data_IF_157117405849
#
_entry.id   IF_157117405849
#
_cell.length_a   1.000
_cell.length_b   1.000
_cell.length_c   1.000
_cell.angle_alpha   90.00
_cell.angle_beta   90.00
_cell.angle_gamma   90.00
#
_symmetry.space_group_name_H-M   'P 1'
#
loop_
_entity.id
_entity.type
_entity.pdbx_description
1 polymer ?
#
# COMPACT_ATOMS: atom_id res chain seq x y z
N UNK A 1 71.15 24.66 22.88
CA UNK A 1 70.93 23.87 22.66
C UNK A 1 68.86 24.34 22.94
N UNK A 2 68.30 24.40 21.43
CA UNK A 2 67.25 24.85 21.14
C UNK A 2 66.19 23.37 21.12
N UNK A 3 65.47 23.09 22.09
CA UNK A 3 64.31 22.22 21.94
C UNK A 3 63.41 23.24 20.99
N UNK A 4 63.14 22.29 19.77
CA UNK A 4 61.87 22.70 19.15
C UNK A 4 60.45 22.16 19.78
N UNK A 5 59.44 22.86 20.03
CA UNK A 5 58.35 21.74 20.55
C UNK A 5 57.01 21.90 19.29
N UNK A 6 57.32 20.82 18.48
CA UNK A 6 56.69 20.74 17.07
C UNK A 6 54.56 20.95 18.21
N UNK A 7 53.98 21.68 17.71
CA UNK A 7 52.73 21.93 18.06
C UNK A 7 51.63 20.99 17.41
N UNK A 8 51.66 20.19 17.88
CA UNK A 8 50.54 19.23 16.75
C UNK A 8 49.18 19.62 16.81
N UNK A 9 48.73 20.53 16.16
CA UNK A 9 47.39 20.83 15.63
C UNK A 9 46.05 19.63 15.39
N UNK A 10 45.02 19.49 16.63
CA UNK A 10 44.10 18.25 16.81
C UNK A 10 43.30 19.19 15.41
N UNK A 11 43.12 18.64 14.31
CA UNK A 11 41.61 19.10 13.67
C UNK A 11 40.57 18.82 14.12
N UNK A 12 39.96 18.74 14.80
CA UNK A 12 38.34 18.79 15.06
C UNK A 12 37.56 18.52 13.69
N UNK A 13 37.02 17.20 13.42
CA UNK A 13 36.44 16.99 11.96
C UNK A 13 34.91 17.56 12.58
N UNK A 14 34.38 18.65 12.56
CA UNK A 14 33.01 18.52 12.32
C UNK A 14 32.33 17.79 11.79
N UNK A 15 31.60 16.74 11.93
CA UNK A 15 31.19 15.74 11.37
C UNK A 15 29.39 17.01 11.06
N UNK A 16 29.05 17.60 9.93
CA UNK A 16 27.94 18.29 9.92
C UNK A 16 26.92 17.35 9.65
N UNK A 17 26.42 16.91 10.59
CA UNK A 17 24.83 16.19 10.34
C UNK A 17 23.87 16.80 9.28
N UNK A 18 23.86 16.30 7.96
CA UNK A 18 22.78 16.72 7.42
C UNK A 18 21.34 16.26 8.15
N UNK A 19 20.66 17.45 8.38
CA UNK A 19 19.62 17.60 8.93
C UNK A 19 18.67 17.27 7.57
N UNK A 20 18.35 15.90 7.26
CA UNK A 20 17.19 15.40 6.60
C UNK A 20 16.30 16.20 6.72
N UNK A 21 15.85 16.91 5.87
CA UNK A 21 14.77 17.85 5.91
C UNK A 21 13.45 16.42 6.07
N UNK A 22 12.40 16.48 6.79
CA UNK A 22 11.39 15.76 6.86
C UNK A 22 10.26 16.43 5.85
N UNK A 23 10.61 16.15 4.67
CA UNK A 23 9.80 16.77 3.40
C UNK A 23 8.21 16.34 4.07
N UNK A 24 7.48 17.12 4.92
CA UNK A 24 6.26 17.22 4.97
C UNK A 24 5.41 17.34 3.63
N UNK A 25 4.50 16.25 2.80
CA UNK A 25 3.67 16.80 1.75
C UNK A 25 2.27 17.62 2.20
N UNK A 26 2.44 18.49 1.60
CA UNK A 26 1.28 19.99 1.51
C UNK A 26 -0.17 19.18 1.54
N UNK A 27 -0.02 18.20 0.79
CA UNK A 27 -1.59 17.26 0.96
C UNK A 27 -1.44 15.30 1.64
N UNK A 28 -1.03 15.77 3.47
CA UNK A 28 -0.63 14.47 3.79
C UNK A 28 -2.00 13.18 3.31
N UNK A 29 -2.35 13.69 2.97
CA UNK A 29 -4.10 12.43 2.82
C UNK A 29 -4.21 12.54 1.22
N UNK A 30 -4.15 10.47 0.94
CA UNK A 30 -4.54 10.43 -0.16
C UNK A 30 -5.73 9.50 0.19
N UNK A 31 -6.86 10.07 -1.12
CA UNK A 31 -8.23 9.25 -0.98
C UNK A 31 -8.33 8.88 -2.58
N UNK A 32 -8.84 7.29 -2.50
CA UNK A 32 -8.90 6.78 -3.63
C UNK A 32 -9.99 6.17 -3.60
N UNK A 33 -10.36 6.20 -4.91
CA UNK A 33 -11.85 5.31 -5.03
C UNK A 33 -11.07 4.25 -6.47
N UNK A 34 -11.91 3.26 -6.26
CA UNK A 34 -11.73 2.46 -6.83
C UNK A 34 -12.75 1.09 -7.42
N UNK A 35 -13.08 0.61 -8.82
CA UNK A 35 -14.38 -0.05 -8.68
C UNK A 35 -13.34 -1.18 -10.24
N UNK A 36 -13.92 -2.46 -10.30
CA UNK A 36 -13.22 -3.23 -10.30
C UNK A 36 -14.68 -4.75 -10.56
N UNK A 37 -13.12 -6.35 -10.49
CA UNK A 37 -13.68 -7.59 -10.35
C UNK A 37 -13.27 -7.79 -8.99
N UNK A 38 -14.11 -8.24 -8.82
CA UNK A 38 -13.63 -9.35 -7.44
C UNK A 38 -13.92 -10.73 -8.32
N UNK A 39 -13.00 -11.96 -7.72
CA UNK A 39 -12.82 -13.31 -7.75
C UNK A 39 -12.83 -13.14 -9.64
N UNK A 40 -11.58 -12.49 -10.16
CA UNK A 40 -11.18 -12.83 -11.35
C UNK A 40 -10.80 -14.02 -12.00
N UNK A 41 -10.58 -14.93 -11.36
CA UNK A 41 -10.34 -16.21 -11.61
C UNK A 41 -10.80 -17.13 -10.98
N UNK A 42 -12.30 -16.74 -11.15
CA UNK A 42 -13.36 -17.74 -10.33
C UNK A 42 -13.55 -18.79 -11.63
N UNK A 43 -13.43 -20.16 -11.22
CA UNK A 43 -13.04 -21.38 -11.76
C UNK A 43 -14.86 -21.80 -11.38
N UNK A 44 -15.32 -21.79 -11.15
CA UNK A 44 -16.62 -21.69 -11.27
C UNK A 44 -18.04 -21.08 -11.77
N UNK A 45 -17.67 -19.82 -12.07
CA UNK A 45 -18.03 -19.22 -12.48
C UNK A 45 -19.36 -18.35 -11.73
N UNK A 46 -19.67 -18.99 -10.83
CA UNK A 46 -20.91 -18.30 -9.64
C UNK A 46 -20.20 -16.91 -8.71
N UNK A 47 -18.91 -16.57 -8.67
CA UNK A 47 -18.36 -16.18 -7.71
C UNK A 47 -18.26 -14.58 -8.15
N UNK A 48 -17.96 -14.67 -9.36
CA UNK A 48 -17.18 -13.01 -10.04
C UNK A 48 -18.56 -12.11 -9.68
N UNK A 49 -18.08 -10.71 -9.49
CA UNK A 49 -18.79 -9.92 -9.31
C UNK A 49 -18.08 -8.69 -9.84
N UNK A 50 -18.64 -7.40 -9.40
CA UNK A 50 -18.42 -6.01 -9.65
C UNK A 50 -17.47 -6.15 -8.03
N UNK A 51 -16.63 -4.94 -7.99
CA UNK A 51 -16.17 -4.65 -6.39
C UNK A 51 -16.46 -2.53 -6.75
N UNK A 52 -16.50 -2.14 -5.80
CA UNK A 52 -16.29 -1.18 -5.45
C UNK A 52 -15.70 -0.47 -3.97
N UNK A 53 -14.91 0.42 -3.96
CA UNK A 53 -14.22 0.45 -2.81
C UNK A 53 -13.42 1.63 -2.48
N UNK A 54 -12.91 2.42 -1.60
CA UNK A 54 -12.50 3.30 -1.20
C UNK A 54 -11.04 3.12 -0.48
N UNK A 55 -10.14 3.88 -0.08
CA UNK A 55 -8.76 4.07 0.25
C UNK A 55 -8.08 5.08 0.70
N UNK A 56 -7.66 5.21 1.62
CA UNK A 56 -7.06 5.85 2.37
C UNK A 56 -5.94 5.96 2.53
N UNK A 57 -4.63 6.63 2.08
CA UNK A 57 -3.18 6.70 2.70
C UNK A 57 -2.79 7.96 3.53
N UNK A 58 -1.95 7.77 4.29
CA UNK A 58 -1.30 8.75 5.17
C UNK A 58 0.23 8.86 5.10
N UNK A 59 0.51 9.96 4.04
CA UNK A 59 2.45 9.82 3.54
C UNK A 59 2.57 10.86 4.43
N UNK A 60 2.25 11.66 5.74
CA UNK A 60 2.75 12.08 6.61
C UNK A 60 3.29 11.23 7.74
N UNK A 61 2.77 9.95 8.27
CA UNK A 61 2.89 8.81 9.04
C UNK A 61 3.47 7.62 8.16
N UNK A 62 4.85 8.37 7.83
CA UNK A 62 6.02 7.23 7.17
C UNK A 62 6.50 6.72 8.02
N UNK A 63 7.24 5.66 7.47
CA UNK A 63 8.40 5.21 8.16
C UNK A 63 9.77 4.78 6.93
N UNK A 64 10.83 5.09 7.00
CA UNK A 64 11.93 4.99 5.66
C UNK A 64 12.58 3.81 5.89
N UNK A 65 12.96 2.73 4.88
CA UNK A 65 13.37 2.03 5.07
C UNK A 65 14.52 1.70 3.83
N UNK A 66 14.91 0.43 4.29
CA UNK A 66 16.27 0.26 2.63
C UNK A 66 15.96 0.06 1.82
N UNK A 67 14.70 -0.82 1.96
CA UNK A 67 13.60 -0.91 0.77
C UNK A 67 12.81 -0.27 0.43
N UNK A 68 12.11 0.77 1.21
CA UNK A 68 11.22 1.95 0.66
C UNK A 68 10.70 2.73 1.47
N UNK A 69 9.83 3.51 1.25
CA UNK A 69 9.04 4.40 1.84
C UNK A 69 7.85 3.74 2.15
N UNK A 70 7.49 3.35 3.68
CA UNK A 70 6.01 2.97 3.72
C UNK A 70 5.28 3.47 4.11
N UNK A 71 4.21 3.85 4.17
CA UNK A 71 2.66 4.61 4.48
C UNK A 71 1.66 3.91 5.01
N UNK A 72 0.89 4.00 5.78
CA UNK A 72 -0.48 2.93 6.29
C UNK A 72 -1.44 3.43 5.53
N UNK A 73 -2.15 2.68 5.48
CA UNK A 73 -3.26 2.39 4.26
C UNK A 73 -3.99 2.08 5.13
N UNK A 74 -5.41 2.49 5.06
CA UNK A 74 -6.75 1.51 5.29
C UNK A 74 -7.70 1.96 4.60
N UNK A 75 -9.26 1.32 4.05
CA UNK A 75 -9.72 1.19 3.06
C UNK A 75 -10.75 0.39 3.40
N UNK A 76 -12.04 0.03 2.46
CA UNK A 76 -12.71 -0.57 2.32
C UNK A 76 -13.29 -0.94 1.10
N UNK A 77 -14.25 -1.95 0.89
CA UNK A 77 -14.57 -2.20 -0.26
C UNK A 77 -16.05 -3.38 -0.35
N UNK A 78 -17.35 -3.29 -1.16
CA UNK A 78 -18.68 -3.93 -1.06
C UNK A 78 -18.55 -4.42 -2.52
N UNK A 79 -18.92 -6.06 -2.62
CA UNK A 79 -19.17 -6.76 -3.90
C UNK A 79 -20.78 -6.29 -4.02
N UNK A 80 -20.46 -6.80 -5.80
CA UNK A 80 -22.15 -6.53 -6.04
C UNK A 80 -23.41 -7.86 -5.44
N UNK A 81 -22.82 -9.12 -4.52
CA UNK A 81 -22.74 -10.28 -3.41
C UNK A 81 -23.02 -9.57 -2.39
N UNK A 82 -22.86 -8.37 -2.24
CA UNK A 82 -23.03 -7.90 -0.63
C UNK A 82 -21.82 -8.57 0.16
N UNK A 83 -20.68 -8.68 -0.34
CA UNK A 83 -19.79 -9.55 0.18
C UNK A 83 -18.86 -7.82 1.00
N UNK A 84 -18.20 -7.73 2.00
CA UNK A 84 -17.80 -6.14 2.77
C UNK A 84 -16.57 -6.72 3.08
N UNK A 85 -15.40 -5.92 2.88
CA UNK A 85 -13.87 -6.09 3.54
C UNK A 85 -13.55 -4.80 3.97
N UNK A 86 -12.88 -4.83 5.20
CA UNK A 86 -12.33 -3.55 5.95
C UNK A 86 -10.96 -3.75 6.27
N UNK A 87 -10.09 -3.33 5.82
CA UNK A 87 -8.81 -3.64 6.06
C UNK A 87 -7.63 -2.43 6.42
N UNK A 88 -6.58 -2.58 6.99
CA UNK A 88 -5.61 -1.54 6.90
C UNK A 88 -4.36 -2.51 7.11
N UNK A 89 -3.53 -1.38 6.70
CA UNK A 89 -2.18 -2.14 6.42
C UNK A 89 -0.94 -0.75 6.28
N UNK A 90 -0.40 -1.41 5.63
CA UNK A 90 0.76 -0.48 4.55
C UNK A 90 1.06 -0.75 3.21
N UNK A 91 1.16 0.28 3.01
CA UNK A 91 1.44 0.62 0.89
C UNK A 91 3.29 1.32 1.15
N UNK A 92 4.04 0.99 -0.10
CA UNK A 92 5.17 1.36 -0.53
C UNK A 92 4.94 2.47 -1.54
N UNK A 93 5.57 3.10 -2.11
CA UNK A 93 5.56 3.86 -3.31
C UNK A 93 7.21 3.93 -3.42
N UNK A 94 6.75 3.66 -5.41
CA UNK A 94 8.05 3.67 -5.84
C UNK A 94 7.69 4.30 -7.03
N UNK A 95 8.47 5.54 -7.14
CA UNK A 95 8.09 6.76 -8.84
C UNK A 95 9.32 6.31 -9.65
N UNK A 96 9.42 5.89 -10.79
CA UNK A 96 9.99 5.60 -12.01
C UNK A 96 9.32 6.51 -13.58
N UNK A 97 9.59 7.82 -12.94
CA UNK A 97 9.28 8.84 -14.13
C UNK A 97 7.93 9.39 -13.80
N UNK A 98 7.17 8.69 -14.92
CA UNK A 98 5.74 9.16 -14.79
C UNK A 98 4.57 7.94 -14.33
N UNK A 99 5.42 6.87 -14.07
CA UNK A 99 4.61 5.36 -13.51
C UNK A 99 4.90 5.45 -11.95
N UNK A 100 4.17 5.16 -11.59
CA UNK A 100 3.97 5.11 -9.86
C UNK A 100 3.25 3.60 -9.63
N UNK A 101 4.70 2.69 -8.99
CA UNK A 101 4.39 1.55 -8.32
C UNK A 101 4.28 1.45 -7.33
N UNK A 102 2.72 0.68 -6.12
CA UNK A 102 2.61 0.92 -5.15
C UNK A 102 2.17 -0.88 -4.58
N UNK A 103 3.36 -1.68 -4.10
CA UNK A 103 2.91 -2.87 -3.19
C UNK A 103 2.29 -2.52 -2.07
N UNK A 104 1.21 -3.26 -1.58
CA UNK A 104 0.65 -3.04 -0.61
C UNK A 104 0.56 -4.28 0.20
N UNK A 105 0.11 -4.32 1.72
CA UNK A 105 -0.16 -5.47 2.08
C UNK A 105 -0.83 -4.73 3.24
N UNK A 106 -1.92 -5.57 3.57
CA UNK A 106 -3.33 -5.41 4.71
C UNK A 106 -3.81 -6.50 5.53
N UNK A 107 -4.04 -6.66 6.17
CA UNK A 107 -4.71 -7.40 7.12
C UNK A 107 -6.27 -6.84 6.91
N UNK A 108 -7.15 -7.54 6.93
CA UNK A 108 -8.65 -6.83 7.16
C UNK A 108 -9.83 -8.00 8.01
N UNK A 109 -10.79 -7.55 7.79
CA UNK A 109 -12.26 -8.16 8.30
C UNK A 109 -12.74 -8.73 7.23
N UNK A 110 -13.16 -9.71 6.59
CA UNK A 110 -14.20 -9.98 5.22
C UNK A 110 -15.22 -11.06 5.91
N UNK A 111 -16.51 -10.16 4.84
CA UNK A 111 -17.84 -10.72 5.43
C UNK A 111 -18.34 -11.41 4.06
N UNK A 112 -18.66 -12.82 3.66
CA UNK A 112 -18.94 -13.45 2.66
C UNK A 112 -20.32 -12.40 1.86
N UNK A 113 -21.39 -12.25 2.69
CA UNK A 113 -22.80 -11.99 2.16
C UNK A 113 -23.34 -13.29 1.40
N UNK A 114 -23.78 -12.77 0.26
CA UNK A 114 -24.03 -13.56 -0.63
C UNK A 114 -22.83 -14.48 -1.89
N UNK A 115 -21.92 -13.49 -1.56
CA UNK A 115 -20.64 -13.71 -2.25
C UNK A 115 -19.79 -15.16 -2.06
N UNK A 116 -18.16 -15.48 -2.27
CA UNK A 116 -17.54 -16.44 -2.18
C UNK A 116 -17.06 -16.48 -0.65
N UNK A 117 -17.00 -17.43 0.09
CA UNK A 117 -16.57 -18.00 1.70
C UNK A 117 -15.56 -18.37 1.38
N UNK A 118 -14.28 -17.33 1.92
CA UNK A 118 -12.91 -17.08 2.44
C UNK A 118 -12.67 -18.54 3.17
N UNK A 119 -12.97 -18.69 4.17
CA UNK A 119 -13.21 -19.85 5.23
C UNK A 119 -12.73 -19.14 6.63
N UNK A 120 -12.32 -17.85 6.57
CA UNK A 120 -12.24 -17.32 7.86
C UNK A 120 -12.90 -15.63 7.66
N UNK A 121 -12.88 -14.80 8.74
CA UNK A 121 -13.24 -13.55 8.72
C UNK A 121 -11.95 -12.71 9.06
N UNK A 122 -10.84 -13.04 9.00
CA UNK A 122 -9.84 -12.52 9.33
C UNK A 122 -9.00 -13.10 7.89
N UNK A 123 -8.82 -11.85 6.72
CA UNK A 123 -8.01 -12.29 5.48
C UNK A 123 -6.91 -11.23 5.51
N UNK A 124 -6.09 -11.81 4.29
CA UNK A 124 -4.86 -10.62 4.40
C UNK A 124 -4.96 -10.30 2.79
N UNK A 125 -4.68 -9.06 2.10
CA UNK A 125 -4.80 -8.53 0.83
C UNK A 125 -3.62 -8.23 0.97
N UNK A 126 -2.83 -8.78 -0.14
CA UNK A 126 -1.74 -8.65 -0.67
C UNK A 126 -1.96 -7.66 -2.51
N UNK A 127 -1.42 -6.55 -2.48
CA UNK A 127 -1.97 -5.64 -3.61
C UNK A 127 -0.55 -4.89 -4.56
N UNK A 128 -1.14 -5.03 -5.55
CA UNK A 128 0.09 -4.02 -6.77
C UNK A 128 -0.56 -3.42 -7.69
N UNK A 129 -0.13 -1.94 -7.22
CA UNK A 129 -1.21 -0.94 -7.91
C UNK A 129 0.02 0.13 -8.83
N UNK A 130 -0.36 0.00 -10.28
CA UNK A 130 0.65 0.37 -11.00
C UNK A 130 -0.24 1.88 -11.63
N UNK A 131 0.17 3.00 -11.54
CA UNK A 131 -0.61 4.15 -11.90
C UNK A 131 0.32 5.07 -12.53
N UNK A 132 -0.38 6.49 -13.17
CA UNK A 132 -0.19 7.46 -13.86
C UNK A 132 -0.27 8.73 -13.05
N UNK A 133 0.56 9.42 -13.15
CA UNK A 133 0.12 10.90 -12.55
C UNK A 133 -0.43 11.99 -13.80
N UNK A 134 -1.17 12.01 -13.86
CA UNK A 134 -2.03 13.02 -14.52
C UNK A 134 -2.04 14.58 -14.18
N UNK A 135 -2.54 15.68 -14.73
CA UNK A 135 -2.96 16.49 -14.56
C UNK A 135 -3.53 17.01 -12.99
N UNK A 136 -3.35 18.01 -12.64
CA UNK A 136 -3.79 18.16 -11.05
C UNK A 136 -3.61 17.79 -9.93
N UNK A 137 -2.67 16.82 -9.50
CA UNK A 137 -2.49 15.83 -8.57
C UNK A 137 -2.98 14.77 -8.31
N UNK A 138 -3.76 14.36 -9.78
CA UNK A 138 -4.87 13.11 -10.08
C UNK A 138 -3.70 11.89 -10.39
N UNK A 139 -4.15 11.14 -9.93
CA UNK A 139 -3.54 10.02 -10.38
C UNK A 139 -4.42 8.77 -10.99
N UNK A 140 -3.98 8.03 -12.23
CA UNK A 140 -5.22 7.06 -12.33
C UNK A 140 -4.15 5.95 -12.57
N UNK A 141 -4.86 4.70 -12.08
CA UNK A 141 -3.94 3.51 -11.72
C UNK A 141 -4.82 2.42 -12.39
N UNK A 142 -4.34 1.03 -12.02
CA UNK A 142 -4.60 -0.08 -12.00
C UNK A 142 -4.34 -0.91 -10.79
N UNK A 143 -4.69 -1.56 -10.47
CA UNK A 143 -4.56 -2.52 -9.05
C UNK A 143 -5.43 -3.93 -9.71
N UNK A 144 -3.94 -4.58 -9.25
CA UNK A 144 -4.22 -6.32 -8.90
C UNK A 144 -4.18 -6.41 -7.38
N UNK A 145 -4.55 -7.41 -6.96
CA UNK A 145 -4.76 -7.95 -5.51
C UNK A 145 -5.66 -9.18 -5.57
N UNK A 146 -4.72 -9.68 -4.22
CA UNK A 146 -4.98 -11.59 -3.96
C UNK A 146 -5.54 -11.03 -2.43
N UNK A 147 -6.37 -12.09 -2.11
CA UNK A 147 -7.12 -12.04 -0.82
C UNK A 147 -7.00 -13.36 -0.53
N UNK A 148 -6.45 -13.95 1.18
CA UNK A 148 -6.37 -15.14 1.88
C UNK A 148 -6.22 -15.11 2.98
N UNK A 149 -6.91 -16.03 3.52
CA UNK A 149 -6.24 -16.29 5.10
C UNK A 149 -4.82 -17.10 5.82
N UNK A 150 -4.46 -17.73 4.63
CA UNK A 150 -2.71 -18.05 5.05
C UNK A 150 -3.40 -19.30 5.40
N UNK A 151 -4.78 -20.08 5.01
CA UNK A 151 -4.58 -21.38 5.49
C UNK A 151 -4.93 -21.63 6.74
N UNK A 152 -5.44 -20.43 7.71
CA UNK A 152 -5.61 -19.98 9.21
C UNK A 152 -7.39 -20.69 9.40
N UNK A 153 -7.75 -20.36 8.43
CA UNK A 153 -9.36 -20.67 8.38
C UNK A 153 -9.72 -22.36 8.29
N UNK A 154 -11.15 -22.43 7.54
CA UNK A 154 -11.64 -24.14 7.43
C UNK A 154 -11.29 -24.41 6.13
N UNK A 155 -11.20 -23.21 5.56
CA UNK A 155 -10.65 -23.70 3.85
C UNK A 155 -10.12 -22.24 3.40
N UNK A 156 -9.42 -22.43 2.61
CA UNK A 156 -8.24 -21.19 1.95
C UNK A 156 -8.47 -21.32 0.59
N UNK A 157 -9.45 -20.94 -0.56
CA UNK A 157 -9.99 -21.14 -1.58
C UNK A 157 -9.48 -19.52 -2.17
N UNK A 158 -8.91 -18.67 -1.20
CA UNK A 158 -8.22 -17.25 -2.13
C UNK A 158 -9.50 -16.66 -3.21
N UNK A 159 -9.05 -15.24 -3.29
CA UNK A 159 -9.68 -14.28 -4.01
C UNK A 159 -8.74 -13.36 -4.73
N UNK A 160 -8.51 -13.62 -6.32
CA UNK A 160 -8.38 -12.60 -7.01
C UNK A 160 -9.16 -11.51 -7.69
N UNK A 161 -8.63 -10.06 -7.47
CA UNK A 161 -9.09 -9.53 -7.67
C UNK A 161 -8.57 -7.98 -8.64
N UNK A 162 -8.95 -7.06 -9.46
CA UNK A 162 -8.44 -6.25 -10.19
C UNK A 162 -9.31 -5.26 -9.94
N UNK A 163 -8.73 -3.65 -10.44
CA UNK A 163 -9.21 -2.62 -10.30
C UNK A 163 -8.90 -1.33 -11.30
N UNK A 164 -10.34 -0.33 -11.47
CA UNK A 164 -9.06 0.93 -11.54
C UNK A 164 -9.26 1.56 -10.54
N UNK A 165 -8.45 2.63 -10.15
CA UNK A 165 -8.25 3.34 -9.24
C UNK A 165 -8.02 4.88 -10.02
N UNK A 166 -8.96 5.48 -8.87
CA UNK A 166 -8.17 7.12 -9.20
C UNK A 166 -8.33 7.91 -7.77
N UNK A 167 -7.35 8.81 -7.73
CA UNK A 167 -6.77 9.37 -6.92
C UNK A 167 -6.77 10.72 -6.65
#
# INVERSE_FOLDING_TARGET
DAKCFTRTKHVKKTINKTKTSSYRDANPHNVSVYTGTFDLIDKEGDDQTSLFGVEHKNKNLFRNTWIGRFSPTTGAFVTGKSSIYLYTGIEADYNLGPLNISPSFAPGYYQAGDGKNLGSALEFKSQMKIGVDLFNNTNLGYTYSHISNNDWGDVNPGVDNQSINFS
#
